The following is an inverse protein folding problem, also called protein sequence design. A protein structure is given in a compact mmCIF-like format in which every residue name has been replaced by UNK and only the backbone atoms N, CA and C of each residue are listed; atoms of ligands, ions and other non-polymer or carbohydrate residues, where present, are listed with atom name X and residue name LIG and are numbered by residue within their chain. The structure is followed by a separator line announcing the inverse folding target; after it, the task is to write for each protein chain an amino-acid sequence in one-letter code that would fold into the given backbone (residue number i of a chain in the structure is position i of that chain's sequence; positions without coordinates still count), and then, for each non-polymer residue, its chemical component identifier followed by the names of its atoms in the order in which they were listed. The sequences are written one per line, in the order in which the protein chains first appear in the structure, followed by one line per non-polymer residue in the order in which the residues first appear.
data_IF_454538263758
#
_entry.id   IF_454538263758
#
_cell.length_a   1.000
_cell.length_b   1.000
_cell.length_c   1.000
_cell.angle_alpha   90.00
_cell.angle_beta   90.00
_cell.angle_gamma   90.00
#
_symmetry.space_group_name_H-M   'P 1'
#
loop_
_entity.id
_entity.type
_entity.pdbx_description
1 polymer ?
#
# COMPACT_ATOMS: atom_id res chain seq x y z
N UNK A 1 -28.43 5.49 -6.52
CA UNK A 1 -29.21 5.71 -5.74
C UNK A 1 -30.87 6.23 -5.89
N UNK A 2 -31.71 5.44 -5.34
CA UNK A 2 -33.35 6.45 -6.17
C UNK A 2 -33.21 7.96 -4.79
N UNK A 3 -34.10 8.60 -6.06
CA UNK A 3 -34.20 10.18 -5.74
C UNK A 3 -34.85 10.08 -4.01
N UNK A 4 -35.82 9.32 -3.62
CA UNK A 4 -36.53 9.27 -2.76
C UNK A 4 -35.40 9.08 -1.26
N UNK A 5 -34.58 7.81 -1.83
CA UNK A 5 -33.48 7.46 -0.78
C UNK A 5 -32.90 8.47 -0.09
N UNK A 6 -32.58 9.71 -1.08
CA UNK A 6 -31.44 10.83 -0.39
C UNK A 6 -32.95 11.81 0.28
N UNK A 7 -33.78 12.09 -0.12
CA UNK A 7 -34.65 13.11 0.43
C UNK A 7 -34.93 12.26 1.73
N UNK A 8 -34.91 11.36 2.33
CA UNK A 8 -35.56 10.61 3.18
C UNK A 8 -34.55 10.03 4.08
N UNK A 9 -32.88 10.58 3.49
CA UNK A 9 -31.82 10.49 4.50
C UNK A 9 -31.72 11.93 5.18
N UNK A 10 -31.79 13.18 4.10
CA UNK A 10 -31.92 14.28 4.28
C UNK A 10 -33.29 14.84 5.34
N UNK A 11 -34.33 14.14 4.60
CA UNK A 11 -35.30 14.70 6.14
C UNK A 11 -35.09 13.61 7.75
N UNK A 12 -34.12 12.65 7.71
CA UNK A 12 -34.13 12.30 8.93
C UNK A 12 -32.52 12.77 9.90
N UNK A 13 -31.57 13.48 9.05
CA UNK A 13 -30.85 14.31 9.52
C UNK A 13 -30.97 15.39 9.88
N UNK A 14 -32.37 16.18 9.35
CA UNK A 14 -33.25 17.37 9.49
C UNK A 14 -34.02 17.28 10.61
N UNK A 15 -34.87 16.36 11.30
CA UNK A 15 -35.55 15.65 12.04
C UNK A 15 -36.06 16.92 13.17
N UNK A 16 -35.37 17.02 13.91
CA UNK A 16 -35.20 17.91 15.09
C UNK A 16 -34.78 19.56 14.57
N UNK A 17 -34.14 19.94 13.57
CA UNK A 17 -33.79 21.22 13.40
C UNK A 17 -34.79 22.36 12.77
N UNK A 18 -34.58 23.34 12.96
CA UNK A 18 -35.55 24.43 12.72
C UNK A 18 -35.18 24.75 11.16
N UNK A 19 -35.94 24.39 10.19
CA UNK A 19 -36.26 24.37 8.54
C UNK A 19 -35.73 25.57 8.35
N UNK A 20 -36.25 26.69 9.05
CA UNK A 20 -36.01 27.84 8.54
C UNK A 20 -35.00 28.81 8.88
N UNK A 21 -33.95 28.23 9.78
CA UNK A 21 -32.81 28.49 10.03
C UNK A 21 -31.91 28.54 9.30
N UNK A 22 -30.86 29.90 8.21
CA UNK A 22 -30.07 29.36 6.94
C UNK A 22 -29.26 28.36 7.71
N UNK A 23 -28.49 28.34 8.88
CA UNK A 23 -27.70 27.39 9.32
C UNK A 23 -27.98 26.20 8.87
N UNK A 24 -29.48 25.49 8.85
CA UNK A 24 -29.73 24.34 8.43
C UNK A 24 -29.81 23.96 6.96
N UNK A 25 -29.78 24.61 6.31
CA UNK A 25 -29.46 24.83 4.65
C UNK A 25 -28.06 24.65 4.63
N UNK A 26 -27.41 25.81 5.05
CA UNK A 26 -26.02 25.31 5.03
C UNK A 26 -25.36 24.59 5.58
N UNK A 27 -25.67 23.44 6.95
CA UNK A 27 -25.55 22.04 7.13
C UNK A 27 -25.82 21.11 6.05
N UNK A 28 -26.75 21.35 5.29
CA UNK A 28 -26.97 19.94 4.09
C UNK A 28 -26.36 20.83 2.98
N UNK A 29 -25.90 22.04 2.64
CA UNK A 29 -24.77 22.30 1.74
C UNK A 29 -23.43 21.46 1.81
N UNK A 30 -23.09 21.75 3.48
CA UNK A 30 -21.36 21.46 3.69
C UNK A 30 -21.42 19.66 3.38
N UNK A 31 -22.62 19.03 4.31
CA UNK A 31 -22.92 17.48 3.88
C UNK A 31 -22.98 16.91 2.46
N UNK A 32 -23.33 17.52 1.84
CA UNK A 32 -23.53 17.47 -0.06
C UNK A 32 -22.01 17.95 -0.63
N UNK A 33 -21.55 18.85 -0.62
CA UNK A 33 -20.73 19.33 -1.03
C UNK A 33 -19.09 19.00 -0.28
N UNK A 34 -18.91 19.20 1.01
CA UNK A 34 -17.47 18.73 1.72
C UNK A 34 -17.20 17.51 2.40
N UNK A 35 -18.35 16.66 2.69
CA UNK A 35 -18.64 15.79 3.29
C UNK A 35 -20.05 14.99 3.02
N UNK A 36 -20.35 14.38 1.89
CA UNK A 36 -21.07 13.78 1.40
C UNK A 36 -21.74 12.40 2.79
N UNK A 37 -22.27 12.73 3.31
CA UNK A 37 -23.00 11.80 4.13
C UNK A 37 -23.98 10.31 4.14
N UNK A 38 -23.67 10.36 2.36
CA UNK A 38 -24.45 9.09 1.59
C UNK A 38 -23.15 9.27 0.83
N UNK A 39 -22.58 7.67 0.55
CA UNK A 39 -21.50 7.08 -0.18
C UNK A 39 -21.67 7.72 -1.65
N UNK A 40 -22.22 8.46 -2.10
CA UNK A 40 -22.88 8.75 -3.44
C UNK A 40 -22.47 10.38 -3.70
N UNK A 41 -21.96 10.53 -4.99
CA UNK A 41 -21.76 11.65 -6.07
C UNK A 41 -22.64 12.95 -5.48
N UNK A 42 -21.84 14.08 -4.93
CA UNK A 42 -22.77 15.31 -5.09
C UNK A 42 -23.49 15.52 -6.05
N UNK A 43 -23.28 15.53 -7.30
CA UNK A 43 -23.82 15.35 -8.46
C UNK A 43 -24.97 14.50 -8.59
N UNK A 44 -24.97 13.47 -7.90
CA UNK A 44 -26.37 12.79 -8.05
C UNK A 44 -27.10 13.09 -6.74
N UNK A 45 -26.64 13.38 -5.62
CA UNK A 45 -27.66 13.94 -4.55
C UNK A 45 -27.82 15.06 -5.03
N UNK A 46 -27.90 16.12 -5.75
CA UNK A 46 -27.83 17.60 -6.40
C UNK A 46 -29.28 17.19 -7.52
N UNK A 47 -29.35 15.99 -8.32
CA UNK A 47 -30.32 15.17 -9.48
C UNK A 47 -31.63 14.68 -8.27
N UNK A 48 -31.09 14.30 -7.14
CA UNK A 48 -32.36 13.47 -6.57
C UNK A 48 -32.30 14.61 -5.65
N UNK A 49 -32.50 15.58 -5.01
CA UNK A 49 -32.90 16.80 -4.43
C UNK A 49 -33.77 17.59 -5.57
N UNK A 50 -33.39 17.99 -6.70
CA UNK A 50 -33.72 18.51 -7.83
C UNK A 50 -35.26 17.33 -8.13
N UNK A 51 -35.51 16.04 -8.59
CA UNK A 51 -35.83 15.40 -8.87
C UNK A 51 -37.09 15.03 -7.82
N UNK A 52 -36.56 15.17 -6.34
CA UNK A 52 -37.67 15.35 -5.07
C UNK A 52 -38.07 16.60 -5.28
N UNK A 53 -37.59 17.71 -5.25
CA UNK A 53 -38.31 19.14 -5.08
C UNK A 53 -39.31 19.31 -5.95
N UNK A 54 -39.08 18.40 -7.39
CA UNK A 54 -39.95 18.52 -8.46
C UNK A 54 -40.84 17.46 -8.72
N UNK A 55 -41.01 16.54 -7.95
CA UNK A 55 -42.15 15.55 -8.04
C UNK A 55 -43.16 15.83 -6.99
N UNK A 56 -44.87 15.32 -7.03
CA UNK A 56 -45.79 15.51 -6.99
C UNK A 56 -46.13 14.94 -5.46
N UNK A 57 -44.99 14.10 -5.22
CA UNK A 57 -45.04 13.01 -3.97
C UNK A 57 -44.72 13.85 -2.69
N UNK A 58 -45.56 13.06 -1.49
CA UNK A 58 -45.39 13.58 -0.91
C UNK A 58 -44.06 13.31 0.32
N UNK A 59 -43.13 14.09 0.91
CA UNK A 59 -42.01 14.34 0.87
C UNK A 59 -41.17 13.46 2.41
N UNK A 60 -42.40 14.29 3.36
CA UNK A 60 -42.24 13.85 5.33
C UNK A 60 -42.93 12.64 5.51
N UNK A 61 -43.51 11.72 4.88
CA UNK A 61 -44.23 10.49 5.39
C UNK A 61 -42.96 9.66 5.28
N UNK A 62 -42.12 9.11 5.03
CA UNK A 62 -40.85 8.37 5.42
C UNK A 62 -40.47 7.52 6.45
N UNK A 63 -40.76 8.85 7.27
CA UNK A 63 -40.05 9.07 8.56
C UNK A 63 -40.76 9.71 9.84
N UNK A 64 -40.78 9.40 10.91
CA UNK A 64 -41.79 10.62 11.92
C UNK A 64 -40.76 11.65 12.15
N UNK A 65 -41.26 12.65 11.73
CA UNK A 65 -40.39 14.21 12.23
C UNK A 65 -42.20 15.33 12.34
N UNK A 66 -41.61 16.60 12.76
CA UNK A 66 -42.63 17.43 13.54
C UNK A 66 -42.39 18.21 11.84
N UNK A 67 -41.71 18.15 11.11
CA UNK A 67 -41.99 19.34 9.82
C UNK A 67 -43.01 18.88 9.19
N UNK A 68 -43.87 20.07 8.45
CA UNK A 68 -44.92 20.09 7.48
C UNK A 68 -44.23 20.15 6.23
N UNK A 69 -45.03 19.38 4.98
CA UNK A 69 -44.47 19.02 4.09
C UNK A 69 -44.30 20.31 3.27
N UNK A 70 -45.10 21.50 2.90
CA UNK A 70 -44.66 22.75 2.32
C UNK A 70 -43.43 23.18 2.75
N UNK A 71 -43.07 23.33 4.17
CA UNK A 71 -42.10 23.50 5.05
C UNK A 71 -40.91 23.12 4.55
N UNK A 72 -40.73 21.45 4.29
CA UNK A 72 -39.87 20.75 3.95
C UNK A 72 -39.55 20.93 2.63
N UNK A 73 -40.37 20.93 1.21
CA UNK A 73 -40.24 21.28 0.12
C UNK A 73 -39.39 22.59 -0.10
N UNK A 74 -39.89 23.82 0.82
CA UNK A 74 -39.29 24.49 0.49
C UNK A 74 -37.84 24.76 1.22
N UNK A 75 -37.71 23.90 2.07
CA UNK A 75 -36.27 23.92 3.05
C UNK A 75 -35.35 23.31 1.65
N UNK A 76 -35.98 22.26 1.09
CA UNK A 76 -34.93 21.27 -0.08
C UNK A 76 -34.67 22.51 -1.46
N UNK A 77 -35.84 23.44 -1.49
CA UNK A 77 -35.79 24.20 -2.40
C UNK A 77 -34.39 25.21 -2.22
N UNK A 78 -34.49 25.64 -1.13
CA UNK A 78 -33.46 26.81 -0.51
C UNK A 78 -31.93 25.76 -0.46
N UNK A 79 -32.28 24.77 -0.29
CA UNK A 79 -30.92 23.86 -0.37
C UNK A 79 -30.46 23.72 -1.75
N UNK A 80 -31.74 23.52 -2.76
CA UNK A 80 -30.85 23.34 -4.19
C UNK A 80 -30.21 24.46 -4.63
N UNK A 81 -30.93 25.87 -4.52
CA UNK A 81 -30.50 27.32 -4.52
C UNK A 81 -29.18 27.42 -4.30
N UNK A 82 -28.92 27.44 -2.93
CA UNK A 82 -27.43 27.52 -2.30
C UNK A 82 -26.84 26.60 -2.83
N UNK A 83 -26.84 25.21 -3.20
CA UNK A 83 -26.00 24.63 -4.01
C UNK A 83 -25.65 24.78 -5.54
N UNK A 84 -26.71 25.32 -6.25
CA UNK A 84 -26.22 26.27 -7.39
C UNK A 84 -25.58 27.39 -7.36
N UNK A 85 -25.73 28.31 -6.67
CA UNK A 85 -24.97 29.61 -5.97
C UNK A 85 -23.42 29.06 -5.94
N UNK A 86 -23.14 28.20 -5.58
CA UNK A 86 -21.69 27.73 -4.79
C UNK A 86 -21.00 27.06 -6.13
N UNK A 87 -21.79 26.53 -7.31
CA UNK A 87 -21.04 26.55 -7.95
C UNK A 87 -20.23 27.28 -8.91
N UNK A 88 -18.38 26.33 -9.09
CA UNK A 88 -18.35 25.08 -9.39
C UNK A 88 -17.81 24.45 -7.71
N UNK A 89 -18.31 23.70 -7.56
CA UNK A 89 -18.50 22.93 -6.42
C UNK A 89 -16.70 22.36 -6.61
N UNK A 90 -15.85 22.32 -5.41
CA UNK A 90 -14.56 21.80 -5.40
C UNK A 90 -14.39 20.25 -6.13
N UNK A 91 -13.74 19.98 -6.89
CA UNK A 91 -13.99 18.31 -7.44
C UNK A 91 -13.28 17.47 -6.52
N UNK A 92 -13.97 16.59 -6.15
CA UNK A 92 -13.77 15.61 -4.94
C UNK A 92 -12.60 15.22 -5.42
N UNK A 93 -11.39 15.64 -4.14
CA UNK A 93 -10.28 15.33 -4.60
C UNK A 93 -10.24 13.75 -4.73
N UNK A 94 -11.07 12.87 -4.37
CA UNK A 94 -11.30 11.33 -5.04
C UNK A 94 -12.51 11.08 -5.07
N UNK A 95 -12.71 9.85 -5.80
CA UNK A 95 -13.94 9.17 -5.82
C UNK A 95 -14.01 7.63 -5.39
N UNK A 96 -15.02 7.20 -5.15
CA UNK A 96 -14.75 5.63 -4.77
C UNK A 96 -15.54 5.72 -5.84
N UNK A 97 -14.90 3.99 -6.07
CA UNK A 97 -15.12 3.13 -7.04
C UNK A 97 -16.19 1.87 -6.59
N UNK A 98 -16.38 1.08 -7.56
CA UNK A 98 -17.58 0.04 -7.52
C UNK A 98 -17.01 -1.60 -7.03
N UNK A 99 -17.07 -1.72 -5.58
CA UNK A 99 -16.22 -2.77 -5.22
C UNK A 99 -16.50 -4.22 -5.77
N UNK A 100 -17.55 -4.31 -6.04
CA UNK A 100 -17.73 -6.14 -6.32
C UNK A 100 -17.10 -6.68 -7.20
N UNK A 101 -16.71 -6.50 -8.71
CA UNK A 101 -16.16 -7.32 -9.71
C UNK A 101 -14.73 -6.69 -9.56
N UNK A 102 -14.50 -5.70 -9.03
CA UNK A 102 -13.04 -5.00 -8.87
C UNK A 102 -11.84 -5.65 -8.12
N UNK A 103 -12.63 -5.73 -6.92
CA UNK A 103 -11.64 -6.37 -5.63
C UNK A 103 -10.16 -7.36 -5.79
N UNK A 104 -10.65 -8.19 -7.16
CA UNK A 104 -9.36 -9.42 -7.29
C UNK A 104 -8.22 -8.38 -8.54
N UNK A 105 -8.66 -6.96 -9.11
CA UNK A 105 -7.30 -6.46 -9.42
C UNK A 105 -6.72 -5.41 -8.24
N UNK A 106 -7.29 -4.99 -7.19
CA UNK A 106 -6.72 -4.53 -6.26
C UNK A 106 -6.11 -5.43 -5.61
N UNK A 107 -6.05 -6.62 -4.89
CA UNK A 107 -5.34 -7.47 -4.32
C UNK A 107 -4.64 -7.84 -4.88
N UNK A 108 -4.11 -7.88 -6.13
CA UNK A 108 -3.16 -8.11 -6.97
C UNK A 108 -2.38 -7.32 -7.31
N UNK A 109 -2.54 -5.61 -7.01
CA UNK A 109 -2.24 -4.11 -7.24
C UNK A 109 -0.45 -4.33 -6.49
N UNK A 110 -0.08 -2.99 -6.74
CA UNK A 110 1.04 -2.98 -6.08
C UNK A 110 0.54 -2.08 -4.92
N UNK A 111 1.29 -2.66 -3.31
CA UNK A 111 1.25 -2.31 -2.33
C UNK A 111 2.46 -1.26 -1.95
N UNK A 112 1.63 -0.04 -1.99
CA UNK A 112 2.31 1.10 -1.51
C UNK A 112 2.70 1.87 -0.24
N UNK A 113 1.58 1.51 0.56
CA UNK A 113 1.29 1.69 1.56
C UNK A 113 0.97 0.73 2.66
N UNK A 114 1.16 1.06 4.06
CA UNK A 114 0.35 0.03 5.04
C UNK A 114 -0.24 0.88 6.10
N UNK A 115 -1.33 1.00 6.54
CA UNK A 115 -2.02 1.64 7.37
C UNK A 115 -2.20 0.69 9.18
N UNK A 116 -1.46 0.97 9.58
CA UNK A 116 -1.63 0.09 11.07
C UNK A 116 -2.80 0.68 12.08
N UNK A 117 -3.56 1.58 11.35
CA UNK A 117 -4.78 2.26 12.42
C UNK A 117 -6.16 1.37 11.85
N UNK A 118 -7.03 0.56 12.93
CA UNK A 118 -8.27 0.01 12.57
C UNK A 118 -9.14 0.69 11.29
N UNK A 119 -10.05 -0.40 10.90
CA UNK A 119 -10.18 0.35 9.75
C UNK A 119 -11.43 1.92 10.17
N UNK A 120 -12.39 1.55 11.16
CA UNK A 120 -13.28 2.81 11.64
C UNK A 120 -12.33 4.26 11.25
N UNK A 121 -11.31 4.04 12.27
CA UNK A 121 -10.01 5.20 11.78
C UNK A 121 -9.98 5.78 10.65
N UNK A 122 -9.57 5.12 9.95
CA UNK A 122 -9.68 5.16 8.49
C UNK A 122 -10.56 5.83 7.96
N UNK A 123 -12.08 5.07 8.13
CA UNK A 123 -13.22 5.19 7.57
C UNK A 123 -13.75 6.28 7.89
N UNK A 124 -13.16 6.82 9.39
CA UNK A 124 -13.69 8.63 9.99
C UNK A 124 -12.62 9.63 9.12
N UNK A 125 -11.91 9.24 8.35
CA UNK A 125 -10.96 10.12 7.87
C UNK A 125 -10.92 10.72 6.67
N UNK A 126 -11.53 9.38 5.74
CA UNK A 126 -11.68 9.36 4.42
C UNK A 126 -13.11 9.68 4.32
N UNK A 127 -13.83 9.34 5.27
CA UNK A 127 -15.62 10.06 5.57
C UNK A 127 -16.27 8.54 4.57
N UNK A 128 -15.84 7.65 4.29
CA UNK A 128 -16.40 6.95 3.45
C UNK A 128 -15.71 5.12 4.33
N UNK A 129 -17.06 4.31 4.13
CA UNK A 129 -17.01 3.00 4.41
C UNK A 129 -16.29 1.95 3.59
N UNK A 130 -15.89 0.90 3.97
CA UNK A 130 -15.67 -0.56 3.27
C UNK A 130 -16.57 -1.46 3.64
N UNK A 131 -16.35 -1.78 2.77
CA UNK A 131 -17.51 -3.07 1.96
C UNK A 131 -16.92 -3.81 2.41
N UNK A 132 -17.88 -5.21 2.97
CA UNK A 132 -17.45 -6.80 3.32
C UNK A 132 -17.42 -7.21 2.19
N UNK A 133 -16.18 -8.27 1.70
CA UNK A 133 -16.11 -8.48 0.39
C UNK A 133 -16.90 -10.11 0.78
N UNK A 134 -17.72 -10.62 -0.01
CA UNK A 134 -18.30 -11.46 0.00
C UNK A 134 -18.27 -12.81 -0.02
N UNK A 135 -17.14 -12.96 0.04
CA UNK A 135 -16.01 -14.41 -0.06
C UNK A 135 -15.28 -14.61 1.03
N UNK A 136 -14.50 -13.67 1.85
CA UNK A 136 -13.42 -13.39 2.85
C UNK A 136 -13.80 -12.57 3.93
N UNK A 137 -13.07 -12.73 4.87
CA UNK A 137 -13.04 -12.13 6.37
C UNK A 137 -12.84 -10.86 5.88
N UNK A 138 -12.38 -10.34 4.72
CA UNK A 138 -11.86 -9.11 4.09
C UNK A 138 -13.12 -7.63 4.25
N UNK A 139 -12.64 -6.51 4.58
CA UNK A 139 -13.09 -5.15 4.36
C UNK A 139 -12.36 -4.64 3.60
N UNK A 140 -12.85 -4.01 2.62
CA UNK A 140 -11.88 -2.98 1.75
C UNK A 140 -12.67 -1.73 1.06
N UNK A 141 -11.75 -0.54 0.94
CA UNK A 141 -12.74 0.58 0.29
C UNK A 141 -11.61 0.97 -1.03
N UNK A 142 -12.39 0.63 -2.27
CA UNK A 142 -11.45 1.44 -3.75
C UNK A 142 -11.65 2.71 -3.91
N UNK A 143 -10.83 3.19 -4.44
CA UNK A 143 -11.06 4.83 -4.90
C UNK A 143 -10.37 5.72 -6.01
N UNK A 144 -11.06 6.09 -6.65
CA UNK A 144 -10.07 7.02 -7.42
C UNK A 144 -9.59 8.30 -7.37
N UNK A 145 -8.46 8.45 -7.06
CA UNK A 145 -8.07 10.06 -7.25
C UNK A 145 -8.03 11.14 -8.64
N UNK A 146 -7.82 12.30 -8.17
CA UNK A 146 -7.99 12.98 -9.21
C UNK A 146 -7.19 12.78 -10.31
N UNK A 147 -6.03 12.12 -9.89
CA UNK A 147 -5.06 12.25 -11.05
C UNK A 147 -5.39 10.74 -12.42
N UNK A 148 -6.71 10.69 -11.83
CA UNK A 148 -7.08 9.30 -12.28
C UNK A 148 -6.35 8.16 -11.38
N UNK A 149 -5.28 8.48 -10.49
CA UNK A 149 -4.93 7.15 -10.17
C UNK A 149 -5.90 6.23 -9.06
N UNK A 150 -6.34 4.72 -9.17
CA UNK A 150 -6.93 4.08 -8.62
C UNK A 150 -5.81 3.46 -7.31
N UNK A 151 -7.00 3.39 -6.40
CA UNK A 151 -6.14 3.22 -4.58
C UNK A 151 -7.28 2.24 -3.89
N UNK A 152 -6.86 1.12 -3.76
CA UNK A 152 -7.93 0.10 -2.62
C UNK A 152 -7.13 0.06 -1.29
N UNK A 153 -7.92 0.22 -0.50
CA UNK A 153 -7.86 -0.49 0.87
C UNK A 153 -7.91 -1.42 0.91
N UNK A 154 -7.34 -2.54 1.74
CA UNK A 154 -7.58 -4.06 2.20
C UNK A 154 -7.45 -4.33 3.32
N UNK A 155 -8.40 -4.70 4.09
CA UNK A 155 -7.76 -5.56 5.67
C UNK A 155 -8.98 -6.64 6.20
N UNK A 156 -8.39 -7.39 6.62
CA UNK A 156 -7.01 -7.69 7.02
C UNK A 156 -6.31 -7.99 5.42
N UNK A 157 -5.64 -7.26 4.86
CA UNK A 157 -4.59 -7.52 3.81
C UNK A 157 -3.60 -9.46 4.48
N UNK A 158 -3.38 -9.03 5.10
CA UNK A 158 -2.29 -9.72 5.81
C UNK A 158 -3.40 -11.07 6.72
N UNK A 159 -2.79 -12.34 7.01
CA UNK A 159 -3.28 -13.56 7.57
C UNK A 159 -3.18 -13.00 9.37
N UNK A 160 -4.21 -13.01 9.89
CA UNK A 160 -3.79 -12.56 11.45
C UNK A 160 -3.46 -11.14 11.92
N UNK A 161 -3.44 -9.96 11.01
CA UNK A 161 -2.88 -8.81 11.11
C UNK A 161 -4.08 -7.46 11.30
N UNK A 162 -4.46 -6.89 11.18
CA UNK A 162 -5.80 -5.90 11.47
C UNK A 162 -5.04 -4.60 10.40
N UNK A 163 -3.48 -5.06 10.37
CA UNK A 163 -3.44 -3.72 9.26
C UNK A 163 -4.10 -3.59 7.57
N UNK A 164 -4.26 -2.19 7.50
CA UNK A 164 -5.05 -1.89 6.32
C UNK A 164 -3.48 -2.00 5.11
N UNK A 165 -3.72 -2.65 3.96
CA UNK A 165 -2.55 -2.39 2.80
C UNK A 165 -3.63 -1.71 1.99
N UNK A 166 -2.81 -0.46 1.47
CA UNK A 166 -2.85 0.47 0.59
C UNK A 166 -2.60 0.36 -0.95
N UNK A 167 -3.09 0.10 -1.85
CA UNK A 167 -2.79 -0.83 -3.27
C UNK A 167 -3.04 -0.03 -4.20
N UNK A 168 -2.09 -0.21 -5.70
CA UNK A 168 -2.93 0.33 -6.63
C UNK A 168 -2.53 0.20 -7.75
N UNK A 169 -3.75 0.29 -8.96
CA UNK A 169 -3.89 -1.67 -9.93
C UNK A 169 -3.07 -0.35 -11.04
N UNK A 170 -2.66 1.23 -11.14
CA UNK A 170 -1.82 1.92 -12.31
C UNK A 170 -0.90 1.71 -12.13
N UNK A 171 0.24 1.30 -13.22
CA UNK A 171 1.82 1.57 -13.62
C UNK A 171 1.89 2.65 -13.77
N UNK A 172 1.27 3.67 -14.03
CA UNK A 172 1.58 5.09 -14.96
C UNK A 172 2.03 5.78 -13.93
N UNK A 173 1.92 6.07 -12.56
CA UNK A 173 2.57 7.15 -11.69
C UNK A 173 3.33 5.99 -10.35
N UNK A 174 4.25 7.01 -9.96
CA UNK A 174 4.87 6.44 -9.00
C UNK A 174 4.20 6.53 -7.71
N UNK A 175 4.49 5.20 -7.26
CA UNK A 175 3.87 4.90 -5.85
C UNK A 175 3.65 5.83 -5.12
N UNK A 176 4.85 6.62 -4.96
CA UNK A 176 5.17 7.94 -3.79
C UNK A 176 4.29 9.00 -4.02
N UNK A 177 4.34 9.75 -5.55
CA UNK A 177 3.07 10.36 -6.02
C UNK A 177 2.07 10.04 -5.42
N UNK A 178 1.27 8.78 -6.06
CA UNK A 178 -0.03 8.09 -5.39
C UNK A 178 -0.33 8.11 -3.95
N UNK A 179 0.48 7.67 -3.31
CA UNK A 179 0.22 8.24 -1.13
C UNK A 179 0.59 9.81 -1.19
N UNK A 180 1.77 10.35 -1.69
CA UNK A 180 1.32 11.74 -1.56
C UNK A 180 0.09 12.57 -1.84
N UNK A 181 -0.19 11.96 -3.06
CA UNK A 181 -1.49 12.37 -3.82
C UNK A 181 -2.99 12.09 -2.65
N UNK A 182 -2.87 10.99 -2.18
CA UNK A 182 -3.71 10.23 -1.34
C UNK A 182 -4.23 11.35 -0.19
N UNK A 183 -2.66 11.18 0.65
CA UNK A 183 -2.50 12.07 2.24
C UNK A 183 -2.73 13.16 1.22
N UNK A 184 -2.89 13.96 0.88
CA UNK A 184 -2.75 15.91 0.50
C UNK A 184 -4.28 15.72 0.30
N UNK A 185 -5.03 14.49 -0.66
CA UNK A 185 -6.56 14.49 -1.00
C UNK A 185 -7.67 13.87 0.17
N UNK A 186 -6.92 12.96 0.67
CA UNK A 186 -7.89 12.66 2.24
C UNK A 186 -7.71 12.80 3.66
N UNK A 187 -7.18 13.85 4.11
CA UNK A 187 -6.53 14.29 5.54
C UNK A 187 -5.74 13.32 6.29
N UNK A 188 -5.67 12.07 5.43
CA UNK A 188 -4.28 11.33 6.15
C UNK A 188 -2.54 11.67 6.85
N UNK A 189 -2.56 11.34 7.79
CA UNK A 189 -1.09 12.06 7.79
C UNK A 189 -0.32 10.75 7.73
N UNK A 190 1.39 11.10 7.41
CA UNK A 190 2.51 10.93 7.06
C UNK A 190 2.47 9.75 8.14
N UNK A 191 1.90 10.27 9.66
CA UNK A 191 2.49 8.57 10.65
C UNK A 191 1.16 7.68 10.39
N UNK A 192 0.00 7.79 9.94
CA UNK A 192 -1.08 6.87 10.27
C UNK A 192 -0.79 6.07 9.09
N UNK A 193 -0.05 6.11 7.50
CA UNK A 193 0.46 5.72 6.65
C UNK A 193 1.81 5.69 6.69
N UNK A 194 2.50 4.09 6.51
CA UNK A 194 3.57 3.54 6.74
C UNK A 194 3.76 3.39 5.20
N UNK A 195 4.29 4.28 3.89
CA UNK A 195 4.83 4.36 3.20
C UNK A 195 5.71 2.78 3.05
N UNK A 196 5.16 2.26 2.24
CA UNK A 196 5.56 0.73 1.72
C UNK A 196 6.21 1.38 0.65
N UNK A 197 7.50 1.74 0.77
CA UNK A 197 8.77 2.48 -0.49
C UNK A 197 8.66 0.96 -1.52
N UNK A 198 8.11 0.49 -2.35
CA UNK A 198 9.06 -0.09 -3.65
C UNK A 198 10.84 0.30 -3.17
N UNK A 199 11.50 -0.87 -3.39
CA UNK A 199 12.36 -0.33 -2.98
C UNK A 199 12.97 0.68 -3.83
N UNK A 200 13.34 2.08 -3.86
CA UNK A 200 13.75 3.10 -5.30
C UNK A 200 12.93 2.57 -6.44
N UNK A 201 11.99 2.88 -6.64
CA UNK A 201 11.60 3.15 -8.28
C UNK A 201 11.86 3.93 -8.96
N UNK A 202 13.42 3.90 -9.31
CA UNK A 202 13.61 4.56 -10.22
C UNK A 202 12.90 3.95 -11.50
N UNK A 203 12.34 4.04 -12.67
CA UNK A 203 11.06 3.90 -13.41
C UNK A 203 11.23 2.07 -13.55
N UNK A 204 10.24 1.76 -13.09
CA UNK A 204 10.10 0.16 -13.31
C UNK A 204 10.88 -1.02 -13.33
N UNK A 205 11.14 -1.35 -11.95
CA UNK A 205 12.22 -2.06 -11.54
C UNK A 205 12.79 -2.92 -12.42
N UNK A 206 13.92 -2.78 -13.12
CA UNK A 206 15.07 -3.19 -13.81
C UNK A 206 14.86 -4.79 -14.04
N UNK A 207 14.42 -5.49 -12.58
CA UNK A 207 14.44 -6.68 -12.24
C UNK A 207 13.40 -7.60 -12.20
N UNK A 208 12.98 -8.62 -12.59
CA UNK A 208 12.22 -9.43 -11.60
C UNK A 208 11.78 -9.82 -9.85
N UNK A 209 10.97 -10.19 -9.25
CA UNK A 209 11.46 -10.43 -7.73
C UNK A 209 10.65 -11.76 -7.12
N UNK A 210 11.52 -12.06 -6.17
CA UNK A 210 10.71 -13.41 -5.37
C UNK A 210 10.31 -12.85 -4.51
N UNK A 211 9.04 -13.01 -3.78
CA UNK A 211 8.06 -12.63 -2.28
C UNK A 211 9.20 -13.76 -1.54
N UNK A 212 9.06 -13.27 -0.09
CA UNK A 212 9.14 -13.79 1.03
C UNK A 212 8.50 -14.60 1.31
N UNK A 213 8.89 -16.34 1.55
CA UNK A 213 7.82 -17.24 1.50
C UNK A 213 7.07 -17.30 3.05
N UNK A 214 6.08 -17.56 2.59
CA UNK A 214 4.83 -17.55 3.94
C UNK A 214 5.56 -17.77 5.43
N UNK A 215 6.06 -18.33 5.28
CA UNK A 215 6.11 -19.01 7.02
C UNK A 215 6.79 -18.04 7.41
N UNK A 216 7.85 -16.89 6.60
CA UNK A 216 8.58 -16.23 7.54
C UNK A 216 7.42 -14.54 7.51
N UNK A 217 6.48 -14.23 7.44
CA UNK A 217 5.48 -13.59 7.66
C UNK A 217 5.40 -13.36 8.87
N UNK A 218 5.53 -11.78 9.46
CA UNK A 218 5.79 -11.31 10.82
C UNK A 218 6.69 -11.75 11.29
N UNK A 219 7.60 -12.34 10.96
CA UNK A 219 8.64 -12.80 11.84
C UNK A 219 9.59 -11.55 12.65
N UNK A 220 9.68 -10.09 12.51
CA UNK A 220 9.89 -8.70 12.71
C UNK A 220 8.86 -8.42 13.78
N UNK A 221 7.76 -8.89 14.25
CA UNK A 221 6.57 -8.58 15.32
C UNK A 221 7.25 -9.42 16.92
N UNK A 222 7.05 -8.35 17.81
CA UNK A 222 7.28 -8.89 18.60
C UNK A 222 6.39 -9.85 19.41
N UNK A 223 7.02 -10.95 20.01
CA UNK A 223 5.81 -12.06 20.15
C UNK A 223 5.93 -13.10 19.17
N UNK A 224 6.26 -13.21 18.28
CA UNK A 224 6.19 -14.14 16.59
C UNK A 224 6.43 -15.28 17.35
N UNK A 225 5.54 -16.23 16.99
CA UNK A 225 5.64 -17.94 17.14
C UNK A 225 7.04 -18.66 16.20
N UNK A 226 7.32 -18.00 14.85
CA UNK A 226 8.72 -18.03 14.45
C UNK A 226 9.74 -18.12 15.55
N UNK A 227 10.47 -17.40 15.63
CA UNK A 227 11.74 -17.45 16.34
C UNK A 227 11.63 -16.82 18.08
N UNK A 228 11.25 -18.18 18.64
CA UNK A 228 10.96 -18.51 19.86
C UNK A 228 11.88 -17.42 20.96
N UNK A 229 11.07 -16.44 21.31
CA UNK A 229 11.72 -15.25 22.00
C UNK A 229 12.10 -13.86 21.52
N UNK A 230 13.05 -13.79 19.98
CA UNK A 230 13.23 -13.35 19.35
C UNK A 230 12.67 -12.48 18.00
N UNK A 231 12.81 -11.44 17.11
CA UNK A 231 12.17 -11.32 15.96
C UNK A 231 13.38 -10.79 15.41
N UNK A 232 12.70 -11.01 14.06
CA UNK A 232 13.85 -10.68 12.91
C UNK A 232 13.94 -9.14 12.51
N UNK A 233 15.22 -7.70 12.71
CA UNK A 233 15.50 -6.44 12.72
C UNK A 233 15.16 -6.62 11.34
N UNK A 234 13.82 -5.47 10.73
CA UNK A 234 13.41 -4.96 9.59
C UNK A 234 14.39 -3.57 9.46
N UNK A 235 15.04 -3.57 8.30
CA UNK A 235 15.81 -2.30 8.51
C UNK A 235 14.97 -0.95 7.47
N UNK A 236 15.14 0.06 7.57
CA UNK A 236 14.32 1.01 7.16
C UNK A 236 15.33 1.64 5.87
N UNK A 237 15.38 2.31 5.13
CA UNK A 237 16.04 3.21 4.52
C UNK A 237 17.42 3.80 4.86
N UNK A 238 17.54 4.28 5.79
CA UNK A 238 18.95 4.51 6.40
C UNK A 238 19.34 3.12 7.32
N UNK A 239 18.68 3.10 7.91
CA UNK A 239 18.90 1.39 8.25
C UNK A 239 19.88 0.49 7.78
N UNK A 240 19.59 0.63 5.97
CA UNK A 240 20.35 -0.52 5.43
C UNK A 240 21.50 -0.22 4.57
N UNK A 241 21.57 1.31 4.69
CA UNK A 241 22.62 1.79 4.00
C UNK A 241 24.23 1.58 4.36
N UNK A 242 24.35 1.31 5.77
CA UNK A 242 25.73 0.43 5.90
C UNK A 242 25.55 -0.51 5.26
N UNK A 243 24.96 -1.46 4.69
CA UNK A 243 25.16 -2.81 3.83
C UNK A 243 25.14 -2.82 2.50
N UNK A 244 24.84 -1.64 2.26
CA UNK A 244 25.18 -1.09 0.73
C UNK A 244 26.46 -1.54 0.08
N UNK A 245 26.33 -2.54 -0.95
CA UNK A 245 27.41 -2.44 -1.68
C UNK A 245 27.31 -1.51 -3.38
N UNK A 246 28.48 -1.00 -3.49
CA UNK A 246 28.23 -0.53 -4.65
C UNK A 246 29.64 -1.46 -5.53
N UNK A 247 29.98 -1.33 -6.97
CA UNK A 247 30.71 -1.77 -8.29
C UNK A 247 31.40 -0.32 -8.66
N UNK A 248 32.63 -0.75 -8.98
CA UNK A 248 33.60 -0.13 -9.68
C UNK A 248 34.36 -0.30 -10.20
N UNK A 249 35.09 -0.38 -11.65
CA UNK A 249 35.39 -0.99 -12.62
C UNK A 249 35.03 -2.22 -12.10
N UNK A 250 34.36 -2.95 -12.05
CA UNK A 250 34.49 -4.68 -11.73
C UNK A 250 34.68 -5.20 -10.81
N UNK A 251 34.93 -4.54 -9.33
CA UNK A 251 35.22 -4.35 -8.23
C UNK A 251 34.12 -4.19 -7.21
N UNK A 252 33.31 -4.83 -5.97
CA UNK A 252 32.41 -4.64 -4.88
C UNK A 252 33.53 -3.91 -4.17
N UNK A 253 32.86 -2.85 -3.57
CA UNK A 253 32.86 -1.83 -2.35
C UNK A 253 32.24 -1.92 -1.49
N UNK A 254 32.04 -2.11 -0.12
CA UNK A 254 31.15 -1.50 0.97
C UNK A 254 30.78 -0.08 0.94
N UNK A 255 29.71 0.00 1.86
CA UNK A 255 29.38 1.51 2.27
C UNK A 255 30.28 2.09 2.81
N UNK A 256 31.81 1.90 3.03
CA UNK A 256 32.48 2.94 3.67
C UNK A 256 33.58 3.33 2.08
N UNK A 257 33.35 2.36 1.29
CA UNK A 257 34.18 2.71 0.13
C UNK A 257 35.20 1.78 0.34
N UNK A 258 35.19 0.95 1.18
CA UNK A 258 36.23 -0.45 1.04
C UNK A 258 36.17 -1.28 0.19
N UNK A 259 37.17 -2.21 -0.13
CA UNK A 259 36.95 -3.31 -0.86
C UNK A 259 36.40 -4.07 -0.61
N UNK A 260 35.61 -4.95 -0.50
CA UNK A 260 34.98 -6.21 -0.21
C UNK A 260 35.19 -7.30 0.15
N UNK A 261 35.47 -7.75 1.50
CA UNK A 261 36.14 -8.99 1.85
C UNK A 261 35.00 -9.82 2.93
N UNK A 262 34.68 -10.94 2.43
CA UNK A 262 33.77 -11.55 3.68
C UNK A 262 34.94 -12.85 4.15
N UNK A 263 36.30 -12.67 4.24
CA UNK A 263 37.05 -13.68 4.97
C UNK A 263 36.70 -13.93 6.18
N UNK A 264 36.33 -12.84 6.84
CA UNK A 264 35.59 -12.91 8.44
C UNK A 264 34.18 -12.60 8.60
N UNK A 265 33.52 -12.97 7.31
CA UNK A 265 32.24 -13.25 7.70
C UNK A 265 31.79 -14.90 7.77
N UNK A 266 30.69 -14.97 8.67
CA UNK A 266 30.06 -16.19 9.03
C UNK A 266 28.50 -16.14 8.85
N UNK A 267 27.91 -17.04 8.18
CA UNK A 267 26.46 -17.66 8.58
C UNK A 267 25.88 -18.68 8.89
N UNK A 268 24.81 -18.77 9.07
CA UNK A 268 23.90 -20.16 8.98
C UNK A 268 24.70 -21.31 8.64
N UNK A 269 24.50 -20.74 7.23
CA UNK A 269 24.95 -21.58 6.20
C UNK A 269 26.35 -22.30 6.07
N UNK A 270 27.10 -21.60 6.49
CA UNK A 270 28.83 -21.66 5.94
C UNK A 270 29.15 -21.31 7.55
N UNK A 271 29.33 -21.42 8.76
CA UNK A 271 29.50 -21.30 9.94
C UNK A 271 31.18 -21.19 9.96
N UNK A 272 31.98 -22.16 9.00
CA UNK A 272 33.20 -22.69 8.82
C UNK A 272 34.32 -21.03 8.43
N UNK A 273 32.86 -19.75 7.75
CA UNK A 273 33.24 -18.56 7.49
C UNK A 273 33.55 -18.21 5.75
N UNK A 274 33.59 -17.39 5.42
CA UNK A 274 34.42 -16.77 4.24
C UNK A 274 32.73 -16.21 3.32
N UNK A 275 32.16 -16.24 3.87
CA UNK A 275 30.35 -15.91 3.08
C UNK A 275 29.80 -15.25 3.65
N UNK A 276 29.32 -14.18 3.64
CA UNK A 276 28.49 -12.90 4.19
C UNK A 276 26.65 -12.87 3.09
N UNK A 277 25.41 -13.34 3.92
CA UNK A 277 24.35 -12.99 2.98
C UNK A 277 24.20 -11.46 2.80
N UNK A 278 23.55 -12.23 1.40
CA UNK A 278 23.11 -11.08 0.45
C UNK A 278 21.67 -10.56 -0.24
N UNK A 279 21.27 -9.64 -0.39
CA UNK A 279 20.07 -9.35 -1.34
C UNK A 279 19.96 -8.41 -2.28
N UNK A 280 19.63 -9.05 -3.73
CA UNK A 280 19.15 -8.25 -4.52
C UNK A 280 17.64 -6.96 -4.51
N UNK A 281 17.78 -5.74 -4.22
CA UNK A 281 16.52 -4.79 -4.99
C UNK A 281 16.28 -5.11 -6.19
N UNK A 282 15.00 -4.62 -6.22
CA UNK A 282 14.46 -4.86 -7.99
C UNK A 282 15.02 -3.34 -8.54
N UNK A 283 15.31 -2.70 -8.34
CA UNK A 283 16.70 -1.78 -8.86
C UNK A 283 17.79 -2.08 -9.05
N UNK A 284 18.18 -3.84 -8.85
CA UNK A 284 19.99 -4.08 -8.91
C UNK A 284 20.58 -3.74 -8.12
N UNK A 285 20.21 -3.15 -7.00
CA UNK A 285 20.95 -2.22 -5.54
C UNK A 285 21.30 -3.49 -4.72
N UNK A 286 22.56 -4.20 -4.42
CA UNK A 286 23.11 -4.93 -3.37
C UNK A 286 23.42 -5.00 -2.05
N UNK A 287 22.71 -5.30 -1.16
CA UNK A 287 23.40 -5.52 0.41
C UNK A 287 23.65 -6.85 0.42
N UNK A 288 24.96 -6.45 1.40
CA UNK A 288 25.43 -7.57 1.98
C UNK A 288 25.70 -7.65 3.67
N UNK A 289 25.49 -8.61 4.51
CA UNK A 289 25.82 -8.32 5.78
C UNK A 289 26.76 -9.87 6.32
N UNK A 290 27.90 -9.70 6.86
CA UNK A 290 28.75 -10.73 7.57
C UNK A 290 28.18 -11.03 8.44
N UNK A 291 26.71 -10.76 9.01
CA UNK A 291 26.32 -10.98 9.96
C UNK A 291 24.66 -11.89 9.45
N UNK A 292 24.41 -13.20 9.74
CA UNK A 292 23.19 -14.12 9.55
C UNK A 292 23.29 -14.56 11.02
N UNK A 293 22.46 -14.15 11.87
CA UNK A 293 21.95 -14.40 13.22
C UNK A 293 20.81 -14.80 12.51
N UNK A 294 20.22 -16.08 13.87
CA UNK A 294 19.22 -17.03 14.10
C UNK A 294 17.67 -15.69 14.56
N UNK A 295 17.18 -16.03 14.18
CA UNK A 295 15.91 -14.96 14.65
C UNK A 295 16.14 -13.71 14.83
N UNK A 296 17.00 -13.37 14.44
CA UNK A 296 17.79 -11.65 15.14
C UNK A 296 17.84 -11.05 12.97
N UNK A 297 18.73 -11.64 12.55
CA UNK A 297 19.10 -10.87 10.99
C UNK A 297 19.18 -11.98 10.25
N UNK A 298 18.73 -11.83 9.02
CA UNK A 298 18.24 -12.93 7.79
C UNK A 298 18.08 -11.92 6.79
N UNK A 299 17.91 -12.60 5.55
CA UNK A 299 17.93 -11.95 4.20
C UNK A 299 16.56 -10.52 4.16
N UNK A 300 15.75 -11.46 4.84
CA UNK A 300 14.95 -10.46 5.08
C UNK A 300 14.47 -9.09 5.48
N UNK A 301 16.17 -8.99 6.55
CA UNK A 301 16.11 -7.46 7.28
C UNK A 301 16.59 -6.44 5.92
N UNK A 302 17.06 -6.75 5.20
CA UNK A 302 17.44 -5.50 4.29
C UNK A 302 16.43 -5.27 3.60
N UNK A 303 15.49 -5.60 3.37
CA UNK A 303 14.16 -4.67 2.37
C UNK A 303 13.02 -4.62 3.12
N UNK A 304 13.13 -5.15 4.91
CA UNK A 304 11.75 -5.44 5.23
C UNK A 304 10.57 -6.31 5.21
N UNK A 305 11.21 -7.63 4.60
CA UNK A 305 10.44 -8.59 4.09
C UNK A 305 9.66 -8.60 2.93
N UNK A 306 10.03 -7.26 1.76
CA UNK A 306 9.57 -7.02 0.58
C UNK A 306 10.39 -8.25 -0.43
N UNK A 307 9.58 -8.31 -2.03
CA UNK A 307 10.36 -9.11 -2.44
C UNK A 307 11.58 -8.88 -3.24
N UNK A 308 12.34 -9.27 -3.14
CA UNK A 308 13.72 -9.12 -3.55
C UNK A 308 13.90 -9.65 -5.04
N UNK A 309 14.96 -8.99 -5.64
CA UNK A 309 15.52 -9.29 -6.80
C UNK A 309 16.70 -10.45 -7.30
N UNK A 310 16.64 -11.05 -5.94
CA UNK A 310 17.68 -11.63 -5.37
C UNK A 310 18.14 -11.93 -3.84
N UNK A 311 18.55 -13.12 -3.39
CA UNK A 311 18.92 -13.45 -2.37
C UNK A 311 19.64 -14.62 -2.10
N UNK A 312 20.32 -14.65 -1.53
CA UNK A 312 21.79 -16.23 -0.94
C UNK A 312 22.98 -15.24 -0.23
N UNK A 313 24.35 -15.91 -0.55
CA UNK A 313 25.17 -16.06 0.45
C UNK A 313 26.59 -15.37 -1.10
N UNK A 314 27.11 -14.11 -0.59
CA UNK A 314 28.75 -14.26 -1.43
C UNK A 314 29.65 -14.12 -0.66
N UNK A 315 30.47 -15.13 -1.60
CA UNK A 315 31.73 -14.37 -1.12
C UNK A 315 32.74 -14.05 -2.21
N UNK A 316 33.81 -12.80 -1.45
CA UNK A 316 34.57 -11.91 -2.08
C UNK A 316 35.60 -11.69 -1.30
N UNK A 317 36.80 -11.99 -2.07
CA UNK A 317 37.96 -11.21 -1.54
C UNK A 317 38.65 -10.02 -2.43
N UNK A 318 39.17 -8.82 -1.61
CA UNK A 318 39.61 -7.69 -2.42
C UNK A 318 38.34 -7.03 -3.42
N UNK A 319 37.67 -7.72 -3.20
CA UNK A 319 35.97 -6.69 -4.22
C UNK A 319 36.10 -7.96 -5.06
N UNK A 320 36.85 -8.64 -5.24
CA UNK A 320 36.62 -10.05 -6.44
C UNK A 320 35.76 -10.69 -5.99
N UNK A 321 34.74 -11.04 -6.84
CA UNK A 321 33.65 -12.27 -6.45
C UNK A 321 33.89 -13.51 -6.33
N UNK A 322 33.80 -14.74 -5.29
CA UNK A 322 34.39 -15.98 -5.65
C UNK A 322 33.41 -16.43 -5.77
N UNK A 323 32.21 -16.86 -5.10
CA UNK A 323 30.72 -17.36 -5.12
C UNK A 323 29.48 -16.50 -5.20
N UNK A 324 28.59 -16.80 -5.75
CA UNK A 324 27.50 -16.45 -5.48
C UNK A 324 26.33 -17.41 -5.29
N UNK A 325 25.65 -17.69 -3.96
CA UNK A 325 24.92 -18.89 -3.86
C UNK A 325 23.15 -18.41 -3.51
N UNK A 326 21.98 -18.73 -4.06
CA UNK A 326 21.13 -18.83 -3.78
C UNK A 326 20.39 -19.25 -2.55
N UNK A 327 21.04 -19.37 -1.51
CA UNK A 327 21.18 -20.06 -0.31
C UNK A 327 20.36 -19.08 0.88
N UNK A 328 18.90 -19.25 0.34
CA UNK A 328 18.10 -18.20 1.39
C UNK A 328 16.76 -19.37 1.44
N UNK A 329 16.66 -19.24 2.71
CA UNK A 329 15.58 -19.85 3.05
C UNK A 329 14.19 -19.36 3.19
N UNK A 330 14.61 -17.79 3.50
CA UNK A 330 13.40 -16.84 3.49
C UNK A 330 12.81 -16.82 2.03
N UNK A 331 13.11 -16.42 0.84
CA UNK A 331 13.11 -15.86 -0.71
C UNK A 331 13.06 -17.35 -1.10
N UNK A 332 14.18 -18.56 -1.25
CA UNK A 332 14.51 -19.56 -1.88
C UNK A 332 14.39 -19.64 -3.44
N UNK A 333 14.82 -18.03 -4.32
CA UNK A 333 14.72 -17.69 -5.18
C UNK A 333 14.90 -18.97 -6.07
N UNK A 334 14.49 -18.56 -7.51
CA UNK A 334 13.75 -19.89 -8.48
C UNK A 334 15.60 -19.31 -9.27
N UNK A 335 15.87 -20.23 -10.41
CA UNK A 335 16.79 -20.15 -10.59
C UNK A 335 17.04 -18.89 -11.53
N UNK A 336 16.07 -18.88 -12.27
CA UNK A 336 15.62 -17.62 -13.06
C UNK A 336 16.29 -16.14 -12.49
N UNK A 337 15.77 -15.98 -10.89
CA UNK A 337 16.05 -14.89 -10.23
C UNK A 337 17.99 -15.07 -9.44
N UNK A 338 18.28 -16.20 -9.60
CA UNK A 338 19.50 -15.98 -9.01
C UNK A 338 20.41 -16.10 -10.74
N UNK A 339 20.50 -15.91 -11.21
CA UNK A 339 20.77 -16.01 -13.08
C UNK A 339 20.59 -14.18 -13.29
N UNK A 340 19.63 -13.69 -12.94
CA UNK A 340 19.79 -12.52 -12.94
C UNK A 340 20.89 -11.34 -12.13
N UNK A 341 21.03 -12.13 -10.93
CA UNK A 341 22.31 -11.36 -9.87
C UNK A 341 23.55 -11.60 -10.92
N UNK A 342 23.41 -12.54 -11.52
CA UNK A 342 25.20 -12.59 -12.17
C UNK A 342 24.82 -12.16 -13.58
N UNK A 343 23.90 -11.42 -14.29
CA UNK A 343 23.70 -10.68 -15.55
C UNK A 343 23.95 -9.20 -15.20
N UNK A 344 23.60 -9.14 -13.82
CA UNK A 344 23.74 -7.71 -13.00
C UNK A 344 24.89 -7.43 -12.79
N UNK A 345 25.81 -8.35 -12.32
CA UNK A 345 26.89 -8.34 -12.24
C UNK A 345 28.00 -7.74 -13.09
N UNK A 346 27.70 -8.68 -14.14
CA UNK A 346 28.24 -8.65 -15.14
C UNK A 346 28.04 -7.31 -16.20
N UNK A 347 26.68 -7.02 -16.60
CA UNK A 347 26.63 -5.39 -16.77
C UNK A 347 27.33 -4.97 -16.03
N UNK A 348 27.69 -4.49 -15.24
CA UNK A 348 28.31 -3.70 -14.22
C UNK A 348 29.91 -3.89 -14.28
N UNK A 349 30.45 -4.78 -15.03
CA UNK A 349 31.91 -5.35 -15.64
C UNK A 349 32.40 -6.20 -14.66
N UNK A 350 31.72 -6.54 -13.47
CA UNK A 350 32.32 -7.63 -12.70
C UNK A 350 32.56 -8.87 -13.39
N UNK A 351 34.03 -9.65 -13.50
CA UNK A 351 34.49 -11.24 -14.02
C UNK A 351 33.64 -11.64 -13.07
N UNK A 352 33.06 -12.85 -13.53
CA UNK A 352 32.05 -13.62 -12.83
C UNK A 352 31.75 -15.35 -13.89
N UNK A 353 32.16 -16.02 -13.68
CA UNK A 353 32.10 -17.22 -14.87
C UNK A 353 30.93 -17.79 -13.62
N UNK A 354 30.22 -19.04 -14.81
CA UNK A 354 29.11 -19.60 -14.43
C UNK A 354 29.56 -20.52 -12.93
N UNK A 355 30.91 -21.21 -13.46
CA UNK A 355 30.98 -22.47 -11.94
C UNK A 355 31.29 -21.48 -10.64
N UNK A 356 31.25 -20.39 -11.10
CA UNK A 356 31.25 -19.72 -9.60
C UNK A 356 30.00 -19.59 -8.79
N UNK A 357 28.84 -19.95 -9.27
CA UNK A 357 27.26 -19.49 -9.37
C UNK A 357 26.72 -21.69 -8.32
N UNK A 358 25.83 -21.12 -7.61
CA UNK A 358 25.77 -22.19 -6.53
C UNK A 358 24.50 -22.53 -6.34
N UNK A 359 23.71 -23.47 -7.00
CA UNK A 359 22.28 -23.33 -6.76
C UNK A 359 21.82 -24.52 -5.92
N UNK A 360 21.09 -23.82 -5.03
CA UNK A 360 20.61 -24.99 -4.37
C UNK A 360 18.77 -25.01 -3.81
N UNK A 361 18.10 -23.66 -4.81
CA UNK A 361 16.77 -24.49 -4.95
C UNK A 361 16.58 -25.20 -6.22
N UNK A 362 15.27 -26.01 -6.70
CA UNK A 362 15.02 -26.31 -7.91
C UNK A 362 15.02 -25.81 -8.98
N UNK A 363 15.37 -26.42 -9.95
CA UNK A 363 15.04 -26.12 -11.70
C UNK A 363 13.48 -25.65 -11.40
N UNK A 364 13.22 -24.26 -12.40
CA UNK A 364 12.22 -23.83 -12.47
C UNK A 364 11.05 -24.68 -13.35
N UNK A 365 10.54 -25.44 -13.05
CA UNK A 365 9.50 -26.36 -13.40
C UNK A 365 8.57 -25.62 -14.70
N UNK A 366 8.63 -25.19 -15.59
CA UNK A 366 8.03 -24.60 -16.26
C UNK A 366 6.62 -24.91 -16.90
#
# INVERSE_FOLDING_TARGET
MDSRSVVDAVLYSVRFDDLASPLTVQKIVDMTVTRPFLETDPEEIYRALVEGVKSGDRLTSSIPNDHGEEEFRRFLEAVVEQLDRVRPWAEQSYRRLPGGDRFGEFVNGAVIGVSHRPVWRIEQVLGRAFQRHNDSQQDFLLMRLRSGAEVGFIAPFWPESSSIAILTTGRERAAEDVLEELIECTGLERRQVTALRPATNGSGGRYRTTPIHPEFFGEHLPGNRRWNGSQVTYLDEQERKPYRLHIRAGRLYDSRDQLFDTAGARTLWTPQGGRAIFVMGADGVLYSSPHHILGRFHHSSFLAGAPCAGAGELAASFGVIRVVSDHSTHYRPPRHITAQVVDSLRRQGVAIDDQQVEYHWPEDHR
#
